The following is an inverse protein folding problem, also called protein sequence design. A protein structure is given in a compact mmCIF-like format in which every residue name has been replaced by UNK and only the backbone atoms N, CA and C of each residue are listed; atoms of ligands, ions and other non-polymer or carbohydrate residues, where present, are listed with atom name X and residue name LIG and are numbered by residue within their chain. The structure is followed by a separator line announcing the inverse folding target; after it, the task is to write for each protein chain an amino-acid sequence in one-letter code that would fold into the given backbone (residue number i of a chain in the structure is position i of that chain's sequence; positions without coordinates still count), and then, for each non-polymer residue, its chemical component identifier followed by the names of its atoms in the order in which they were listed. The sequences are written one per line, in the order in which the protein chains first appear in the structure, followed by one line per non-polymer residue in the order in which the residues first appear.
data_IF_973453671670
#
_entry.id   IF_973453671670
#
_cell.length_a   1.000
_cell.length_b   1.000
_cell.length_c   1.000
_cell.angle_alpha   90.00
_cell.angle_beta   90.00
_cell.angle_gamma   90.00
#
_symmetry.space_group_name_H-M   'P 1'
#
loop_
_entity.id
_entity.type
_entity.pdbx_description
1 polymer ?
#
# COMPACT_ATOMS: atom_id res chain seq x y z
N UNK A 1 -7.96 2.23 24.27
CA UNK A 1 -7.92 2.56 24.68
C UNK A 1 -7.34 2.45 25.50
N UNK A 2 -7.58 2.16 25.75
CA UNK A 2 -7.62 2.74 26.29
C UNK A 2 -6.87 3.42 26.28
N UNK A 3 -6.06 3.68 26.05
CA UNK A 3 -5.46 4.09 25.99
C UNK A 3 -5.93 5.12 26.93
N UNK A 4 -6.45 5.53 27.74
CA UNK A 4 -7.20 6.15 28.04
C UNK A 4 -8.14 5.64 29.13
N UNK A 5 -7.79 4.30 29.12
CA UNK A 5 -8.54 3.46 29.99
C UNK A 5 -10.19 3.15 29.90
N UNK A 6 -10.07 3.30 28.16
CA UNK A 6 -11.05 2.89 27.76
C UNK A 6 -11.54 1.21 27.70
N UNK A 7 -12.49 0.78 27.94
CA UNK A 7 -13.39 -0.58 27.66
C UNK A 7 -13.32 -1.33 26.38
N UNK A 8 -13.61 -1.62 25.69
CA UNK A 8 -13.62 -2.61 24.68
C UNK A 8 -14.12 -1.69 23.34
N UNK A 9 -15.61 -1.23 23.65
CA UNK A 9 -16.34 -0.79 22.77
C UNK A 9 -15.44 0.88 22.73
N UNK A 10 -15.24 1.50 23.79
CA UNK A 10 -14.50 2.65 24.07
C UNK A 10 -13.32 3.02 22.59
N UNK A 11 -12.49 1.73 22.50
CA UNK A 11 -10.92 1.28 22.28
C UNK A 11 -11.54 1.29 20.68
N UNK A 12 -12.57 0.50 20.57
CA UNK A 12 -13.27 0.53 18.85
C UNK A 12 -13.24 1.94 18.57
N UNK A 13 -14.24 2.58 19.36
CA UNK A 13 -14.59 3.82 19.18
C UNK A 13 -13.11 4.80 19.05
N UNK A 14 -12.51 4.57 19.66
CA UNK A 14 -11.34 5.51 19.65
C UNK A 14 -10.41 5.29 18.50
N UNK A 15 -10.50 3.68 18.02
CA UNK A 15 -10.00 3.35 16.73
C UNK A 15 -10.60 3.85 15.59
N UNK A 16 -11.64 3.90 15.46
CA UNK A 16 -12.91 4.62 14.67
C UNK A 16 -12.26 6.49 14.52
N UNK A 17 -12.50 6.96 15.85
CA UNK A 17 -12.13 8.03 15.58
C UNK A 17 -10.64 8.78 15.12
N UNK A 18 -9.88 7.64 15.14
CA UNK A 18 -8.31 7.98 14.90
C UNK A 18 -8.36 7.60 13.77
N UNK A 19 -9.15 7.06 13.07
CA UNK A 19 -8.67 6.55 11.45
C UNK A 19 -9.74 7.88 10.76
N UNK A 20 -11.14 7.96 11.88
CA UNK A 20 -11.81 9.53 11.14
C UNK A 20 -10.95 10.70 11.03
N UNK A 21 -10.51 10.99 12.24
CA UNK A 21 -10.26 12.69 12.75
C UNK A 21 -8.74 12.86 13.26
N UNK A 22 -8.08 11.61 13.61
CA UNK A 22 -6.69 11.47 14.42
C UNK A 22 -5.63 10.48 13.80
N UNK A 23 -6.30 9.23 13.08
CA UNK A 23 -5.61 8.45 12.75
C UNK A 23 -4.18 8.61 12.47
N UNK A 24 -4.26 10.05 11.49
CA UNK A 24 -3.15 10.22 10.60
C UNK A 24 -1.77 10.80 11.71
N UNK A 25 -2.65 11.66 12.59
CA UNK A 25 -1.46 12.03 13.80
C UNK A 25 -0.86 10.92 14.81
N UNK A 26 -1.59 9.95 15.11
CA UNK A 26 -1.29 8.75 15.76
C UNK A 26 -0.18 7.88 15.12
N UNK A 27 -0.49 8.01 13.41
CA UNK A 27 0.47 7.05 12.22
C UNK A 27 1.67 7.53 12.55
N UNK A 28 1.60 9.32 12.66
CA UNK A 28 2.97 9.59 12.22
C UNK A 28 3.53 9.42 13.72
N UNK A 29 2.96 9.44 14.69
CA UNK A 29 3.98 9.34 16.05
C UNK A 29 4.41 8.02 15.67
N UNK A 30 3.54 7.06 15.72
CA UNK A 30 4.03 5.42 15.49
C UNK A 30 4.82 5.20 14.66
N UNK A 31 4.67 5.59 12.99
CA UNK A 31 5.18 5.01 12.07
C UNK A 31 6.56 5.96 12.03
N UNK A 32 6.19 7.03 12.52
CA UNK A 32 8.00 7.99 12.53
C UNK A 32 9.06 7.12 12.91
N UNK A 33 8.19 6.85 14.33
CA UNK A 33 9.64 6.63 14.71
C UNK A 33 9.88 5.51 14.06
N UNK A 34 9.49 4.61 13.17
CA UNK A 34 9.56 3.19 12.85
C UNK A 34 10.35 3.69 11.45
N UNK A 35 10.08 4.32 10.77
CA UNK A 35 10.44 5.56 9.46
C UNK A 35 9.25 4.85 8.06
N UNK A 36 7.81 4.34 8.82
CA UNK A 36 7.08 4.24 7.85
C UNK A 36 6.05 5.45 8.00
N UNK A 37 5.30 5.38 6.94
CA UNK A 37 4.41 6.73 6.72
C UNK A 37 3.09 5.65 6.93
N UNK A 38 2.33 6.25 7.93
CA UNK A 38 1.14 5.73 8.48
C UNK A 38 0.31 6.78 7.49
N UNK A 39 0.25 7.38 6.55
CA UNK A 39 -0.66 8.35 6.18
C UNK A 39 -1.15 7.54 4.81
N UNK A 40 -0.41 6.94 4.45
CA UNK A 40 -1.26 6.14 2.93
C UNK A 40 -1.75 5.36 2.82
N UNK A 41 -1.34 4.61 4.53
CA UNK A 41 -1.97 3.09 5.06
C UNK A 41 -3.03 3.19 5.52
N UNK A 42 -3.36 4.43 5.90
CA UNK A 42 -4.61 5.50 6.50
C UNK A 42 -6.10 5.68 5.55
N UNK A 43 -5.24 5.85 4.35
CA UNK A 43 -6.05 6.10 3.26
C UNK A 43 -6.15 4.55 2.54
N UNK A 44 -5.25 3.74 2.59
CA UNK A 44 -5.67 2.74 1.48
C UNK A 44 -6.49 1.98 2.59
N UNK A 45 -6.25 1.90 3.65
CA UNK A 45 -7.06 0.74 4.41
C UNK A 45 -8.53 1.51 4.54
N UNK A 46 -9.19 2.81 4.32
CA UNK A 46 -10.44 3.28 4.43
C UNK A 46 -11.26 2.99 2.81
N UNK A 47 -10.35 2.18 2.05
CA UNK A 47 -10.88 1.67 0.76
C UNK A 47 -11.01 0.35 0.54
N UNK A 48 -10.65 -0.05 1.28
CA UNK A 48 -11.01 -1.88 1.98
C UNK A 48 -12.56 -2.12 1.46
N UNK A 49 -12.88 -3.11 0.40
CA UNK A 49 -14.41 -3.00 0.38
C UNK A 49 -14.32 -2.99 -0.59
N UNK A 50 -14.33 -1.61 -1.47
CA UNK A 50 -14.31 -1.40 -2.64
C UNK A 50 -14.28 -2.64 -3.53
N UNK A 51 -15.21 -2.48 -4.85
CA UNK A 51 -15.61 -3.54 -5.93
C UNK A 51 -14.90 -2.66 -7.17
N UNK A 52 -14.56 -3.10 -8.38
CA UNK A 52 -14.41 -2.82 -9.30
C UNK A 52 -13.59 -1.89 -9.81
N UNK A 53 -12.92 -0.93 -9.28
CA UNK A 53 -11.66 0.18 -9.86
C UNK A 53 -12.47 1.17 -9.93
N UNK A 54 -13.59 1.48 -10.17
CA UNK A 54 -13.53 2.17 -10.81
C UNK A 54 -13.55 3.61 -10.46
N UNK A 55 -13.57 4.34 -9.43
CA UNK A 55 -12.92 5.53 -8.49
C UNK A 55 -11.46 5.41 -8.93
N UNK A 56 -10.60 4.69 -9.47
CA UNK A 56 -9.59 4.93 -9.08
C UNK A 56 -9.26 4.62 -10.68
N UNK A 57 -9.30 3.78 -11.75
CA UNK A 57 -8.77 3.74 -13.17
C UNK A 57 -9.40 4.68 -13.58
N UNK A 58 -10.91 5.53 -13.11
CA UNK A 58 -11.50 6.34 -14.10
C UNK A 58 -10.53 7.52 -13.56
N UNK A 59 -10.07 8.11 -12.15
CA UNK A 59 -9.62 9.02 -11.41
C UNK A 59 -7.57 9.11 -12.44
N UNK A 60 -7.43 7.79 -12.52
CA UNK A 60 -6.20 7.83 -13.49
C UNK A 60 -6.61 8.36 -15.19
N UNK A 61 -7.60 8.18 -15.47
CA UNK A 61 -7.47 8.52 -17.10
C UNK A 61 -8.10 7.63 -17.83
N UNK A 62 -8.55 6.35 -17.24
CA UNK A 62 -8.85 5.24 -18.35
C UNK A 62 -10.52 5.56 -18.28
N UNK A 63 -11.18 5.47 -19.78
CA UNK A 63 -12.45 5.10 -19.46
C UNK A 63 -13.24 3.98 -19.99
N UNK A 64 -12.34 2.60 -19.74
CA UNK A 64 -13.09 1.82 -18.91
C UNK A 64 -12.21 1.17 -18.28
N UNK A 65 -12.62 -0.33 -17.93
CA UNK A 65 -11.85 -1.32 -16.80
C UNK A 65 -10.13 -1.45 -16.99
N UNK A 66 -9.45 -1.03 -16.47
CA UNK A 66 -8.17 -1.75 -16.87
C UNK A 66 -8.05 -2.75 -15.46
N UNK A 67 -6.36 -3.26 -15.49
CA UNK A 67 -6.03 -4.20 -14.34
C UNK A 67 -5.93 -2.72 -13.38
N UNK A 68 -6.26 -2.62 -12.03
CA UNK A 68 -5.81 -1.57 -11.73
C UNK A 68 -5.18 -1.33 -10.49
N UNK A 69 -4.38 -2.05 -9.79
CA UNK A 69 -3.86 -2.39 -8.82
C UNK A 69 -2.80 -1.46 -8.54
N UNK A 70 -1.88 -0.68 -9.64
CA UNK A 70 -1.56 0.46 -9.77
C UNK A 70 -2.27 1.64 -9.73
N UNK A 71 -3.38 1.89 -10.56
CA UNK A 71 -4.32 2.84 -9.84
C UNK A 71 -4.81 3.32 -9.02
N UNK A 72 -4.76 1.88 -8.19
CA UNK A 72 -4.95 2.04 -6.87
C UNK A 72 -4.08 2.90 -5.76
N UNK A 73 -2.62 2.19 -5.90
CA UNK A 73 -1.34 2.87 -4.95
C UNK A 73 -1.32 4.30 -5.30
N UNK A 74 -1.74 4.37 -6.84
CA UNK A 74 -1.74 6.19 -7.14
C UNK A 74 -2.42 7.03 -6.63
N UNK A 75 -3.99 6.72 -6.63
CA UNK A 75 -4.86 6.92 -5.96
C UNK A 75 -4.58 7.24 -4.92
N UNK A 76 -4.36 6.62 -3.77
CA UNK A 76 -3.72 6.65 -2.41
C UNK A 76 -2.63 7.56 -2.38
N UNK A 77 -1.23 7.59 -3.45
CA UNK A 77 -0.47 8.50 -3.20
C UNK A 77 -0.95 9.68 -3.64
N UNK A 78 -1.93 10.05 -4.33
CA UNK A 78 -2.44 11.57 -4.91
C UNK A 78 -3.57 12.44 -3.60
N UNK A 79 -3.89 11.38 -2.83
CA UNK A 79 -4.41 11.43 -1.75
C UNK A 79 -3.69 12.38 -0.62
N UNK A 80 -2.76 11.98 -0.35
CA UNK A 80 -1.89 12.04 0.46
C UNK A 80 -0.56 13.32 -0.28
N UNK A 81 -0.86 13.71 -1.20
CA UNK A 81 -0.25 14.74 -1.86
C UNK A 81 1.69 14.18 -2.83
N UNK A 82 1.37 13.18 -2.34
CA UNK A 82 2.60 12.61 -2.94
C UNK A 82 3.16 12.04 -4.35
N UNK A 83 2.19 12.44 -5.12
CA UNK A 83 2.50 12.75 -6.19
C UNK A 83 3.06 13.58 -6.89
N UNK A 84 2.15 14.58 -6.97
CA UNK A 84 2.72 16.20 -7.03
C UNK A 84 4.45 16.58 -6.02
N UNK A 85 4.24 15.56 -4.86
CA UNK A 85 5.84 16.19 -3.77
C UNK A 85 6.91 15.27 -4.55
N UNK A 86 6.17 14.15 -6.23
CA UNK A 86 7.32 13.47 -5.98
C UNK A 86 7.80 11.68 -5.28
N UNK A 87 7.48 11.95 -4.62
CA UNK A 87 7.16 10.65 -3.44
C UNK A 87 6.71 9.35 -3.96
N UNK A 88 6.20 9.50 -4.33
CA UNK A 88 5.35 8.27 -5.27
C UNK A 88 4.79 8.77 -6.57
N UNK A 89 5.36 7.84 -7.61
CA UNK A 89 4.89 7.88 -9.02
C UNK A 89 3.48 7.82 -9.31
N UNK A 90 2.98 8.62 -10.20
CA UNK A 90 1.47 8.18 -10.63
C UNK A 90 1.98 6.85 -11.88
N UNK A 91 1.26 5.42 -11.88
CA UNK A 91 1.31 4.71 -12.45
C UNK A 91 0.63 3.61 -12.47
N UNK A 92 0.43 3.12 -14.00
CA UNK A 92 -0.48 2.57 -14.32
C UNK A 92 -0.23 0.93 -14.50
N UNK A 93 1.28 0.59 -14.72
CA UNK A 93 1.87 -0.65 -15.47
C UNK A 93 2.90 -1.18 -14.21
N UNK A 94 3.17 -1.92 -13.64
CA UNK A 94 4.34 -2.11 -12.49
C UNK A 94 5.27 -2.50 -13.18
N UNK A 95 5.64 -3.37 -13.97
CA UNK A 95 6.97 -3.64 -14.69
C UNK A 95 7.67 -2.42 -15.25
N UNK A 96 6.87 -1.64 -16.34
CA UNK A 96 7.43 -0.68 -17.38
C UNK A 96 7.32 0.39 -16.43
N UNK A 97 6.59 0.82 -15.50
CA UNK A 97 6.51 1.77 -14.46
C UNK A 97 7.35 2.47 -13.11
N UNK A 98 6.24 1.42 -12.15
CA UNK A 98 6.22 1.46 -11.83
C UNK A 98 7.90 1.06 -10.63
N UNK A 99 8.18 -0.28 -10.90
CA UNK A 99 9.68 -0.69 -10.39
C UNK A 99 10.68 0.02 -10.99
N UNK A 100 10.80 0.33 -12.29
CA UNK A 100 11.89 1.43 -12.99
C UNK A 100 12.04 2.58 -12.07
N UNK A 101 11.01 3.32 -11.19
CA UNK A 101 11.14 4.44 -11.24
C UNK A 101 11.67 4.55 -9.89
N UNK A 102 11.15 3.77 -9.06
CA UNK A 102 11.92 3.24 -7.69
C UNK A 102 13.46 2.93 -7.83
N UNK A 103 13.95 2.06 -8.56
CA UNK A 103 15.09 1.60 -8.94
C UNK A 103 15.63 2.84 -9.50
N UNK A 104 15.39 3.68 -10.47
CA UNK A 104 16.59 4.42 -11.02
C UNK A 104 16.97 5.85 -10.05
N UNK A 105 16.04 5.75 -8.88
CA UNK A 105 16.38 6.54 -7.98
C UNK A 105 16.72 6.23 -6.97
N UNK A 106 17.38 4.59 -6.82
CA UNK A 106 17.74 4.30 -5.58
C UNK A 106 16.97 3.86 -4.18
N UNK A 107 15.57 3.43 -4.94
CA UNK A 107 14.29 3.06 -3.88
C UNK A 107 14.28 1.81 -3.89
N UNK A 108 14.92 0.96 -4.48
CA UNK A 108 14.50 -0.17 -4.47
C UNK A 108 15.22 -1.31 -3.66
N UNK A 109 13.91 -1.85 -3.16
CA UNK A 109 14.83 -3.82 -2.10
C UNK A 109 14.59 -4.78 -2.61
N UNK A 110 15.31 -5.59 -2.72
CA UNK A 110 14.56 -7.25 -3.06
C UNK A 110 13.77 -7.64 -1.81
N UNK A 111 13.11 -8.71 -2.00
CA UNK A 111 12.31 -9.73 -1.31
C UNK A 111 12.79 -10.21 0.11
N UNK A 112 14.04 -9.64 -0.05
CA UNK A 112 14.43 -10.26 1.47
C UNK A 112 14.96 -9.05 2.43
N UNK A 113 14.34 -8.00 2.08
CA UNK A 113 14.46 -6.50 2.90
C UNK A 113 12.87 -6.79 3.48
N UNK A 114 12.92 -6.25 4.94
CA UNK A 114 12.16 -6.47 6.07
C UNK A 114 10.96 -4.95 5.63
N UNK A 115 9.71 -4.73 4.92
CA UNK A 115 9.15 -3.65 4.76
C UNK A 115 8.81 -2.95 5.90
N UNK A 116 8.50 -1.58 5.73
CA UNK A 116 8.13 -1.00 6.69
C UNK A 116 6.92 -0.27 6.31
N UNK A 117 5.66 0.25 7.31
CA UNK A 117 4.67 0.53 6.60
C UNK A 117 4.99 1.54 5.63
N UNK A 118 4.13 1.29 4.42
CA UNK A 118 3.60 3.07 3.82
C UNK A 118 5.10 2.09 2.50
N UNK A 119 5.40 1.24 2.70
CA UNK A 119 6.53 0.99 0.91
C UNK A 119 5.42 0.37 0.35
N UNK A 120 6.03 0.00 -0.69
CA UNK A 120 5.09 -0.15 -2.20
C UNK A 120 5.32 -1.57 -2.33
N UNK A 121 4.98 -2.49 -2.33
CA UNK A 121 5.14 -4.32 -2.42
C UNK A 121 4.99 -4.91 -4.27
N UNK A 122 5.82 -5.37 -4.70
CA UNK A 122 5.59 -5.37 -5.87
C UNK A 122 6.04 -7.08 -5.51
N UNK A 123 4.75 -7.72 -6.95
CA UNK A 123 4.49 -8.86 -6.99
C UNK A 123 5.03 -9.70 -8.22
N UNK A 124 5.12 -10.87 -8.61
CA UNK A 124 5.43 -11.56 -9.52
C UNK A 124 4.61 -12.88 -9.54
N UNK A 125 3.41 -13.17 -9.76
CA UNK A 125 2.69 -13.87 -9.70
C UNK A 125 3.21 -15.21 -10.13
N UNK A 126 3.39 -16.69 -9.79
CA UNK A 126 3.66 -17.23 -10.22
C UNK A 126 2.03 -18.14 -10.96
N UNK A 127 1.84 -17.51 -11.77
CA UNK A 127 0.16 -18.09 -12.63
C UNK A 127 0.82 -18.59 -13.48
N UNK A 128 1.04 -19.54 -13.86
CA UNK A 128 2.16 -20.60 -15.15
C UNK A 128 3.20 -20.30 -15.27
N UNK A 129 3.88 -20.18 -14.02
CA UNK A 129 5.53 -19.47 -14.30
C UNK A 129 5.95 -18.21 -13.75
N UNK A 130 6.79 -17.74 -13.46
CA UNK A 130 7.34 -16.31 -13.05
C UNK A 130 8.22 -16.26 -14.33
N UNK A 131 7.59 -15.04 -14.52
CA UNK A 131 8.19 -14.25 -16.14
C UNK A 131 9.49 -13.19 -15.29
N UNK A 132 9.59 -12.90 -14.38
CA UNK A 132 10.92 -12.13 -14.21
C UNK A 132 10.49 -10.53 -14.07
N UNK A 133 8.74 -10.51 -14.42
CA UNK A 133 8.52 -8.67 -14.33
C UNK A 133 7.27 -8.60 -13.34
N UNK A 134 7.00 -7.77 -12.57
CA UNK A 134 5.98 -7.17 -11.80
C UNK A 134 4.74 -7.48 -12.19
N UNK A 135 3.58 -8.15 -11.87
CA UNK A 135 2.40 -8.12 -12.25
C UNK A 135 1.44 -7.30 -11.19
N UNK A 136 1.77 -7.10 -9.95
CA UNK A 136 0.65 -6.40 -9.20
C UNK A 136 1.87 -5.82 -8.01
N UNK A 137 1.07 -5.12 -7.28
CA UNK A 137 1.64 -4.23 -6.59
C UNK A 137 0.15 -3.65 -5.62
N UNK A 138 0.87 -3.84 -4.19
CA UNK A 138 -0.14 -2.99 -2.96
C UNK A 138 0.55 -2.14 -2.33
N UNK A 139 0.45 -1.93 -1.12
CA UNK A 139 1.07 -0.91 -0.11
C UNK A 139 1.38 -1.70 1.19
N UNK A 140 2.02 -1.66 1.97
CA UNK A 140 2.27 -2.61 2.87
C UNK A 140 2.05 -1.57 4.02
N UNK A 141 0.87 -2.55 4.26
CA UNK A 141 0.28 -1.89 6.15
C UNK A 141 1.05 -1.97 7.22
N UNK A 142 1.75 -3.19 7.54
CA UNK A 142 3.02 -3.53 8.69
C UNK A 142 3.21 -4.57 8.40
N UNK A 143 3.93 -5.30 9.24
CA UNK A 143 4.99 -6.02 9.81
C UNK A 143 4.57 -6.74 10.98
N UNK A 144 3.88 -7.69 10.86
CA UNK A 144 3.82 -8.97 12.48
C UNK A 144 4.01 -10.25 11.97
N UNK A 145 4.46 -10.92 13.49
CA UNK A 145 4.69 -12.22 13.56
C UNK A 145 5.59 -12.87 12.07
N UNK A 146 6.63 -12.15 11.71
CA UNK A 146 7.16 -12.54 10.45
C UNK A 146 6.07 -12.40 9.46
N UNK A 147 5.18 -11.61 9.09
CA UNK A 147 4.18 -11.77 7.83
C UNK A 147 4.27 -10.47 7.53
N UNK A 148 4.18 -9.91 6.03
CA UNK A 148 3.77 -8.29 5.59
C UNK A 148 2.75 -8.54 5.35
N UNK A 149 1.82 -7.17 5.66
CA UNK A 149 0.71 -7.53 5.71
C UNK A 149 0.28 -6.06 4.61
N UNK A 150 -0.86 -6.10 3.43
CA UNK A 150 -0.83 -5.40 2.62
C UNK A 150 -1.77 -4.67 2.57
N UNK A 151 -2.71 -3.47 1.84
CA UNK A 151 -3.55 -3.13 0.95
C UNK A 151 -3.65 -3.31 0.14
N UNK A 152 -4.28 -3.93 -0.90
CA UNK A 152 -4.27 -4.05 -2.16
C UNK A 152 -5.81 -3.97 -3.28
N UNK A 153 -5.24 -3.15 -4.39
CA UNK A 153 -6.51 -2.80 -5.38
C UNK A 153 -6.50 -3.79 -5.86
N UNK A 154 -7.68 -4.12 -6.82
CA UNK A 154 -7.79 -5.29 -7.62
C UNK A 154 -7.18 -6.74 -7.43
N UNK A 155 -7.62 -7.15 -5.97
CA UNK A 155 -7.36 -7.64 -5.38
C UNK A 155 -8.79 -8.68 -5.00
N UNK A 156 -9.01 -9.86 -6.78
CA UNK A 156 -10.12 -10.55 -6.75
C UNK A 156 -11.35 -9.11 -7.12
N UNK A 157 -10.57 -8.73 -7.78
CA UNK A 157 -11.87 -6.94 -8.58
C UNK A 157 -11.58 -6.16 -6.97
N UNK A 158 -11.42 -6.20 -6.40
CA UNK A 158 -11.87 -5.45 -4.79
C UNK A 158 -10.26 -5.24 -3.83
N UNK A 159 -10.59 -3.62 -3.12
CA UNK A 159 -9.87 -3.28 -2.17
C UNK A 159 -9.39 -4.03 -1.43
N UNK A 160 -8.39 -4.99 -1.02
CA UNK A 160 -8.16 -6.33 0.08
C UNK A 160 -7.29 -6.36 0.92
N UNK A 161 -7.44 -6.72 2.26
CA UNK A 161 -6.43 -6.72 3.03
C UNK A 161 -5.40 -8.33 2.67
N UNK A 162 -4.75 -8.39 2.49
CA UNK A 162 -3.68 -9.81 2.37
C UNK A 162 -2.32 -9.46 3.47
N UNK A 163 -2.00 -10.91 3.58
CA UNK A 163 -0.85 -11.20 3.94
C UNK A 163 0.07 -12.07 3.52
N UNK A 164 1.43 -11.82 3.62
CA UNK A 164 2.74 -13.35 3.23
C UNK A 164 3.79 -13.20 3.69
N UNK A 165 4.37 -14.30 4.04
CA UNK A 165 5.62 -14.58 5.04
C UNK A 165 6.68 -13.57 4.49
N UNK A 166 7.36 -12.97 5.02
CA UNK A 166 8.33 -11.98 4.62
C UNK A 166 9.35 -13.07 3.72
N UNK A 167 9.87 -12.42 2.66
CA UNK A 167 10.82 -13.24 1.59
C UNK A 167 9.78 -14.11 1.15
N UNK A 168 8.64 -14.24 0.86
CA UNK A 168 7.59 -15.15 0.27
C UNK A 168 7.97 -14.79 -1.30
N UNK A 169 8.43 -16.30 -2.33
CA UNK A 169 8.80 -16.23 -3.26
C UNK A 169 8.30 -15.26 -4.65
N UNK A 170 6.82 -15.19 -4.34
CA UNK A 170 5.95 -14.18 -5.33
C UNK A 170 6.23 -12.31 -4.67
N UNK A 171 6.99 -12.30 -4.01
CA UNK A 171 7.40 -11.06 -3.63
C UNK A 171 8.29 -10.76 -4.39
N UNK A 172 8.46 -9.54 -5.83
CA UNK A 172 9.16 -9.29 -6.52
C UNK A 172 9.93 -8.11 -5.80
N UNK A 173 10.03 -7.47 -5.20
CA UNK A 173 10.40 -6.20 -4.53
C UNK A 173 9.84 -5.62 -3.97
N UNK A 174 10.43 -4.56 -3.53
CA UNK A 174 9.68 -3.12 -2.81
C UNK A 174 10.45 -1.84 -3.08
N UNK A 175 9.65 -0.92 -3.28
CA UNK A 175 9.89 0.45 -3.43
C UNK A 175 9.67 1.49 -2.13
N UNK A 176 11.24 1.91 -1.60
CA UNK A 176 10.74 2.79 -0.67
C UNK A 176 10.63 4.01 -0.78
N UNK A 177 9.26 4.81 -0.37
CA UNK A 177 9.27 5.86 -1.02
C UNK A 177 10.27 6.81 -0.02
N UNK A 178 10.70 8.13 -0.09
CA UNK A 178 11.42 9.02 0.46
C UNK A 178 10.30 10.08 1.49
N UNK A 179 9.76 9.25 1.94
CA UNK A 179 8.79 9.96 2.73
C UNK A 179 9.22 11.25 4.04
#
# INVERSE_FOLDING_TARGET
ADQFGFNEDQREQMAELLADENNSLWSQVLYGITGGDGEIVTVALSQVGNVGGEPYWSWYGFSSRVEWCACFVSWCADQCGYIEAGVIPKFAACASQGVPWFQERGLWQDNSYEPRPGDIIFFDWDDGGQDGQSDHVGIVEKVENGRVYTVEGNSGDSVRQNSYPIGYYEIYGYGTPAY
#
